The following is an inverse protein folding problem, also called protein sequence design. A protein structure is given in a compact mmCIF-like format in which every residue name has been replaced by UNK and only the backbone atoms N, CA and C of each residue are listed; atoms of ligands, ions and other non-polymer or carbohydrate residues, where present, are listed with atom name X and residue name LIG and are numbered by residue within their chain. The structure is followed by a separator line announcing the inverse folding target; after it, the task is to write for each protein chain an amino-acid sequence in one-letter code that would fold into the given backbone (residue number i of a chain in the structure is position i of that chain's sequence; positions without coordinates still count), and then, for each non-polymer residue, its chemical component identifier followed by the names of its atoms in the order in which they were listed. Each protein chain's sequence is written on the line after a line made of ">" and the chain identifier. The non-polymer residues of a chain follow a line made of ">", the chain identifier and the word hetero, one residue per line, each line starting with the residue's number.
data_IF_408463132928
#
_entry.id   IF_408463132928
#
_cell.length_a   1.000
_cell.length_b   1.000
_cell.length_c   1.000
_cell.angle_alpha   90.00
_cell.angle_beta   90.00
_cell.angle_gamma   90.00
#
_symmetry.space_group_name_H-M   'P 1'
#
loop_
_entity.id
_entity.type
_entity.pdbx_description
1 polymer ?
#
# COMPACT_ATOMS: atom_id res chain seq x y z
N UNK A 1 23.62 -12.25 6.51
CA UNK A 1 23.41 -11.76 5.15
C UNK A 1 21.98 -10.81 6.30
N UNK A 2 22.25 -10.20 6.57
CA UNK A 2 21.09 -9.44 7.16
C UNK A 2 19.71 -8.83 6.00
N UNK A 3 18.83 -9.78 5.96
CA UNK A 3 18.11 -9.54 5.38
C UNK A 3 17.62 -7.91 5.90
N UNK A 4 17.86 -7.02 5.72
CA UNK A 4 17.44 -5.44 6.09
C UNK A 4 15.94 -5.58 5.46
N UNK A 5 15.63 -5.13 6.37
CA UNK A 5 13.95 -4.69 6.46
C UNK A 5 14.10 -3.68 5.67
N UNK A 6 13.63 -4.18 4.03
CA UNK A 6 13.08 -3.08 3.20
C UNK A 6 12.02 -2.66 3.19
N UNK A 7 11.69 -1.86 4.46
CA UNK A 7 10.28 -1.34 4.79
C UNK A 7 9.49 -0.76 3.22
N UNK A 8 8.55 -0.26 2.83
CA UNK A 8 7.97 0.31 1.97
C UNK A 8 7.93 1.46 2.14
N UNK A 9 8.22 2.55 1.33
CA UNK A 9 7.98 3.86 1.78
C UNK A 9 7.14 4.72 0.72
N UNK A 10 6.12 5.33 1.52
CA UNK A 10 5.19 6.13 0.94
C UNK A 10 5.69 6.93 0.95
N UNK A 11 5.39 7.69 -0.47
CA UNK A 11 5.26 9.67 -0.81
C UNK A 11 3.95 9.79 -1.54
N UNK A 12 3.84 11.19 -1.06
CA UNK A 12 2.23 11.61 -0.80
C UNK A 12 2.89 13.24 -1.82
N UNK A 13 2.36 13.11 -2.95
CA UNK A 13 2.27 14.59 -3.63
C UNK A 13 0.91 15.08 -4.66
N UNK A 14 0.82 15.85 -4.43
CA UNK A 14 -0.44 16.65 -5.70
C UNK A 14 0.19 16.36 -7.01
N UNK A 15 -0.34 16.13 -7.87
CA UNK A 15 -0.15 15.52 -9.34
C UNK A 15 -1.01 16.79 -9.93
N UNK A 16 -0.12 17.78 -10.44
CA UNK A 16 -1.29 18.73 -11.03
C UNK A 16 -1.82 18.31 -12.71
N UNK A 17 -0.91 17.35 -13.13
CA UNK A 17 -1.48 16.75 -14.25
C UNK A 17 -2.73 16.13 -13.88
N UNK A 18 -3.37 15.37 -13.06
CA UNK A 18 -4.58 14.95 -12.98
C UNK A 18 -5.54 15.40 -11.72
N UNK A 19 -4.68 16.99 -11.61
CA UNK A 19 -5.56 17.80 -10.85
C UNK A 19 -5.82 16.90 -8.98
N UNK A 20 -5.01 16.10 -8.76
CA UNK A 20 -5.25 15.06 -7.75
C UNK A 20 -4.44 14.88 -7.10
N UNK A 21 -4.21 14.29 -5.26
CA UNK A 21 -3.24 14.16 -4.63
C UNK A 21 -2.86 12.67 -4.82
N UNK A 22 -2.03 12.16 -5.07
CA UNK A 22 -1.52 10.74 -5.55
C UNK A 22 -0.37 10.04 -4.25
N UNK A 23 -0.17 9.06 -4.55
CA UNK A 23 0.59 8.24 -3.38
C UNK A 23 1.20 7.14 -3.52
N UNK A 24 3.00 7.27 -3.67
CA UNK A 24 3.45 6.52 -4.63
C UNK A 24 3.75 5.49 -3.35
N UNK A 25 3.81 3.92 -3.35
CA UNK A 25 4.60 3.26 -2.38
C UNK A 25 5.84 2.29 -3.22
N UNK A 26 6.74 2.99 -2.67
CA UNK A 26 7.87 1.88 -3.68
C UNK A 26 8.82 0.87 -2.11
N UNK A 27 9.31 -0.38 -3.21
CA UNK A 27 9.88 -0.97 -1.71
C UNK A 27 11.72 -0.38 -1.89
N UNK A 28 11.95 -0.25 -1.20
CA UNK A 28 13.60 0.45 -1.22
C UNK A 28 14.53 -1.16 -1.82
N UNK A 29 15.26 -0.96 -2.33
CA UNK A 29 16.31 -1.91 -3.77
C UNK A 29 15.35 -2.50 -5.01
N UNK A 30 14.46 -1.68 -5.22
CA UNK A 30 13.79 -1.96 -6.91
C UNK A 30 13.65 -0.47 -6.90
N UNK A 31 13.30 -0.94 -8.70
CA UNK A 31 12.67 0.82 -9.16
C UNK A 31 11.41 0.70 -9.68
N UNK A 32 10.64 -0.50 -8.68
CA UNK A 32 9.01 -0.62 -9.18
C UNK A 32 8.47 0.27 -8.09
N UNK A 33 7.56 0.94 -8.57
CA UNK A 33 6.62 1.49 -7.22
C UNK A 33 4.99 1.29 -7.85
N UNK A 34 4.22 1.32 -6.71
CA UNK A 34 2.78 0.94 -7.17
C UNK A 34 2.95 2.62 -6.85
N UNK A 35 1.15 3.06 -8.06
CA UNK A 35 0.53 4.37 -7.48
C UNK A 35 -0.65 4.38 -7.82
N UNK A 36 -1.16 5.58 -6.61
CA UNK A 36 -2.60 5.45 -6.09
C UNK A 36 -3.15 6.59 -6.36
N UNK A 37 -4.38 6.37 -6.22
CA UNK A 37 -4.67 8.22 -5.87
C UNK A 37 -5.32 7.93 -4.53
N UNK A 38 -6.16 8.86 -4.27
CA UNK A 38 -6.77 8.75 -2.21
C UNK A 38 -8.03 7.61 -2.59
N UNK A 39 -8.56 7.60 -3.83
CA UNK A 39 -9.93 6.24 -3.77
C UNK A 39 -9.23 4.90 -3.82
N UNK A 40 -8.32 4.88 -4.84
CA UNK A 40 -8.02 3.11 -5.05
C UNK A 40 -7.15 3.05 -3.42
N UNK A 41 -6.20 4.07 -2.77
CA UNK A 41 -5.29 3.69 -1.84
C UNK A 41 -6.80 3.15 -0.56
N UNK A 42 -7.30 4.24 -0.36
CA UNK A 42 -8.50 3.77 0.88
C UNK A 42 -9.22 2.84 0.34
N UNK A 43 -9.58 2.00 -0.72
CA UNK A 43 -10.02 0.82 -1.13
C UNK A 43 -8.99 -0.43 -0.98
N UNK A 44 -7.32 -0.11 -1.68
CA UNK A 44 -6.67 -1.10 -1.64
C UNK A 44 -6.61 -1.32 0.60
N UNK A 45 -6.75 -0.40 1.24
CA UNK A 45 -6.36 -0.57 2.39
C UNK A 45 -7.66 -1.12 3.07
N UNK A 46 -8.61 -0.88 3.02
CA UNK A 46 -10.28 -1.89 3.23
C UNK A 46 -9.87 -3.51 2.75
N UNK A 47 -9.45 -3.68 1.25
CA UNK A 47 -9.11 -4.91 1.04
C UNK A 47 -8.25 -5.44 1.88
N UNK A 48 -6.96 -4.87 2.03
CA UNK A 48 -5.59 -5.29 2.84
C UNK A 48 -6.25 -5.83 4.64
N UNK A 49 -7.47 -4.85 5.33
CA UNK A 49 -7.74 -4.68 6.15
C UNK A 49 -8.98 -6.19 6.66
N UNK A 50 -9.78 -6.49 5.37
CA UNK A 50 -10.52 -7.60 5.55
C UNK A 50 -9.67 -9.16 5.28
N UNK A 51 -8.21 -8.85 4.18
CA UNK A 51 -7.46 -10.11 4.44
C UNK A 51 -7.33 -10.45 5.65
N UNK A 52 -6.96 -8.98 6.18
CA UNK A 52 -6.39 -9.43 7.60
C UNK A 52 -7.09 -9.94 8.62
N UNK A 53 -8.25 -8.81 9.19
CA UNK A 53 -9.38 -9.05 9.60
C UNK A 53 -10.21 -10.91 9.44
N UNK A 54 -10.43 -11.15 8.27
CA UNK A 54 -10.72 -12.18 7.58
C UNK A 54 -9.97 -13.66 8.02
N UNK A 55 -8.40 -13.95 8.74
CA UNK A 55 -8.32 -14.56 9.20
C UNK A 55 -7.99 -14.87 10.66
N UNK A 56 -9.18 -14.28 11.49
CA UNK A 56 -9.58 -14.63 12.92
C UNK A 56 -10.65 -15.43 13.02
N UNK A 57 -11.33 -15.67 11.69
CA UNK A 57 -12.75 -16.24 11.81
C UNK A 57 -12.51 -18.04 10.66
N UNK A 58 -11.25 -18.69 11.35
CA UNK A 58 -11.14 -20.01 10.21
C UNK A 58 -10.61 -21.05 11.52
N UNK A 59 -11.01 -20.75 12.69
CA UNK A 59 -10.50 -21.67 13.72
C UNK A 59 -11.73 -21.64 14.76
N UNK A 60 -12.68 -22.30 14.16
CA UNK A 60 -13.65 -23.05 15.29
C UNK A 60 -15.33 -23.02 14.47
N UNK A 61 -15.63 -24.50 14.03
CA UNK A 61 -15.85 -25.70 15.03
C UNK A 61 -16.53 -26.22 13.81
#
# INVERSE_FOLDING_TARGET
>A
MTAGAHSPVLHTHWNAKRSEVTHKIGKAGTSAFLLFNNDELAELRGQIDAALGGNDVRSTT
#
